data_IF_357204958820
#
_entry.id   IF_357204958820
#
_cell.length_a   1.000
_cell.length_b   1.000
_cell.length_c   1.000
_cell.angle_alpha   90.00
_cell.angle_beta   90.00
_cell.angle_gamma   90.00
#
_symmetry.space_group_name_H-M   'P 1'
#
loop_
_entity.id
_entity.type
_entity.pdbx_description
1 polymer ?
#
# COMPACT_ATOMS: atom_id res chain seq x y z
N UNK A 1 22.64 -16.29 18.47
CA UNK A 1 21.23 -15.70 18.20
C UNK A 1 21.33 -15.05 16.89
N UNK A 2 20.68 -15.47 15.63
CA UNK A 2 20.08 -14.79 14.92
C UNK A 2 19.12 -13.92 14.74
N UNK A 3 19.47 -12.56 15.43
CA UNK A 3 17.99 -11.62 15.47
C UNK A 3 17.38 -11.40 14.24
N UNK A 4 15.73 -11.98 14.28
CA UNK A 4 15.27 -11.79 13.46
C UNK A 4 14.54 -10.70 12.65
N UNK A 5 15.26 -9.88 11.58
CA UNK A 5 14.69 -8.90 11.54
C UNK A 5 13.58 -8.79 10.92
N UNK A 6 12.55 -7.83 11.63
CA UNK A 6 11.26 -7.44 11.31
C UNK A 6 11.67 -6.80 10.25
N UNK A 7 10.71 -6.95 9.17
CA UNK A 7 10.11 -6.51 8.16
C UNK A 7 8.98 -5.46 7.73
N UNK A 8 9.10 -4.69 7.30
CA UNK A 8 8.32 -3.64 7.24
C UNK A 8 7.42 -3.67 5.77
N UNK A 9 6.62 -4.29 5.36
CA UNK A 9 5.41 -4.08 3.72
C UNK A 9 4.66 -2.70 3.90
N UNK A 10 5.19 -2.50 2.66
CA UNK A 10 4.20 -1.07 2.35
C UNK A 10 3.81 -0.69 1.18
N UNK A 11 2.43 -0.58 1.21
CA UNK A 11 1.76 -0.28 -0.36
C UNK A 11 1.19 0.79 -0.11
N UNK A 12 0.66 1.15 -1.17
CA UNK A 12 0.55 2.69 -2.10
C UNK A 12 -1.13 2.57 -2.29
N UNK A 13 -2.55 3.56 -1.94
CA UNK A 13 -3.61 3.23 -2.72
C UNK A 13 -3.96 4.49 -1.83
N UNK A 14 -4.80 5.35 -3.25
CA UNK A 14 -5.74 6.19 -3.00
C UNK A 14 -7.12 5.60 -3.55
N UNK A 15 -8.20 6.63 -3.51
CA UNK A 15 -9.49 6.95 -3.82
C UNK A 15 -9.41 7.35 -5.38
N UNK A 16 -8.95 6.62 -6.08
CA UNK A 16 -9.36 7.72 -7.38
C UNK A 16 -10.29 8.89 -7.76
N UNK A 17 -10.08 10.04 -7.85
CA UNK A 17 -11.50 10.83 -8.79
C UNK A 17 -11.72 10.26 -10.16
N UNK A 18 -13.25 10.56 -10.42
CA UNK A 18 -13.62 9.75 -11.79
C UNK A 18 -12.80 10.46 -12.84
N UNK A 19 -12.07 11.64 -12.55
CA UNK A 19 -11.28 12.24 -13.55
C UNK A 19 -10.11 11.52 -13.98
N UNK A 20 -9.07 11.32 -13.09
CA UNK A 20 -7.73 10.26 -12.83
C UNK A 20 -7.99 8.91 -12.95
N UNK A 21 -9.39 8.49 -12.82
CA UNK A 21 -10.09 6.95 -13.05
C UNK A 21 -10.14 6.78 -14.63
N UNK A 22 -10.66 8.03 -15.21
CA UNK A 22 -10.85 8.05 -16.70
C UNK A 22 -9.37 7.99 -17.57
N UNK A 23 -8.90 8.92 -16.97
CA UNK A 23 -7.09 9.16 -17.04
C UNK A 23 -6.71 7.36 -17.53
N UNK A 24 -6.35 7.20 -16.37
CA UNK A 24 -5.96 5.82 -16.26
C UNK A 24 -6.78 4.48 -17.06
N UNK A 25 -8.46 4.34 -16.94
CA UNK A 25 -8.95 3.39 -17.68
C UNK A 25 -8.47 3.82 -19.23
N UNK A 26 -8.25 4.58 -20.10
CA UNK A 26 -8.59 4.46 -21.42
C UNK A 26 -6.82 4.40 -21.50
N UNK A 27 -6.01 4.56 -20.47
CA UNK A 27 -4.86 3.36 -20.96
C UNK A 27 -4.17 1.85 -20.61
N UNK A 28 -5.36 1.48 -19.20
CA UNK A 28 -5.27 0.30 -19.07
C UNK A 28 -6.74 -0.04 -18.38
N UNK A 29 -7.09 -1.15 -19.06
CA UNK A 29 -8.41 -1.70 -18.80
C UNK A 29 -8.41 -2.20 -17.30
N UNK A 30 -9.37 -2.07 -16.60
CA UNK A 30 -9.76 -3.03 -15.29
C UNK A 30 -9.77 -2.00 -14.00
N UNK A 31 -10.45 -0.51 -13.78
CA UNK A 31 -10.38 0.10 -12.94
C UNK A 31 -11.81 0.08 -12.39
N UNK A 32 -12.73 -1.12 -12.02
CA UNK A 32 -14.24 -0.61 -12.00
C UNK A 32 -14.59 -1.25 -11.13
N UNK A 33 -13.72 -1.83 -9.66
CA UNK A 33 -14.58 -1.64 -8.46
C UNK A 33 -13.38 -1.13 -7.28
N UNK A 34 -13.69 -0.36 -6.44
CA UNK A 34 -13.32 -0.08 -5.35
C UNK A 34 -13.08 -1.13 -4.13
N UNK A 35 -13.78 -1.99 -4.17
CA UNK A 35 -13.69 -2.96 -3.37
C UNK A 35 -12.65 -4.20 -3.65
N UNK A 36 -12.17 -4.25 -5.19
CA UNK A 36 -11.59 -5.45 -5.46
C UNK A 36 -9.90 -4.47 -4.91
N UNK A 37 -9.53 -3.36 -5.07
CA UNK A 37 -8.18 -3.33 -4.62
C UNK A 37 -8.19 -3.47 -3.02
N UNK A 38 -9.40 -2.70 -2.29
CA UNK A 38 -9.23 -3.10 -0.62
C UNK A 38 -9.13 -4.61 -0.47
N UNK A 39 -9.16 -5.60 -1.35
CA UNK A 39 -9.67 -7.16 -1.16
C UNK A 39 -8.33 -7.34 -2.06
N UNK A 40 -7.18 -6.68 -2.61
CA UNK A 40 -6.24 -7.12 -3.27
C UNK A 40 -5.30 -6.78 -2.10
N UNK A 41 -4.80 -5.87 -1.55
CA UNK A 41 -4.61 -5.01 -0.52
C UNK A 41 -4.38 -6.14 0.78
N UNK A 42 -5.75 -6.25 1.44
CA UNK A 42 -5.89 -7.74 2.36
C UNK A 42 -5.14 -9.18 2.01
N UNK A 43 -5.33 -9.10 0.67
CA UNK A 43 -4.67 -10.45 0.23
C UNK A 43 -3.59 -10.49 -0.08
N UNK A 44 -2.67 -9.26 -0.21
CA UNK A 44 -1.38 -9.25 -0.41
C UNK A 44 -0.62 -9.30 0.96
N UNK A 45 -1.39 -8.72 2.10
CA UNK A 45 -0.66 -8.25 3.64
C UNK A 45 -0.93 -9.78 4.18
N UNK A 46 -2.33 -10.36 3.63
CA UNK A 46 -1.99 -12.18 4.35
C UNK A 46 -1.38 -13.04 4.26
N UNK A 47 -0.93 -12.96 2.89
CA UNK A 47 0.58 -13.63 2.11
C UNK A 47 1.45 -13.18 2.54
N UNK A 48 1.91 -11.52 3.19
CA UNK A 48 3.24 -11.37 4.14
C UNK A 48 2.93 -11.74 5.11
N UNK A 49 1.93 -11.67 5.93
CA UNK A 49 1.74 -12.48 7.21
C UNK A 49 2.20 -13.95 6.85
N UNK A 50 1.52 -14.72 6.30
CA UNK A 50 2.09 -16.23 6.35
C UNK A 50 3.80 -16.23 6.18
N UNK A 51 4.24 -15.68 5.04
CA UNK A 51 5.93 -15.73 5.08
C UNK A 51 6.65 -15.14 6.15
N UNK A 52 6.16 -14.45 6.82
CA UNK A 52 6.81 -13.49 7.45
C UNK A 52 5.83 -13.02 8.79
N UNK A 53 5.84 -14.08 9.77
CA UNK A 53 4.56 -13.93 11.12
C UNK A 53 4.70 -12.36 11.62
N UNK A 54 5.95 -11.83 11.68
CA UNK A 54 6.01 -10.43 12.95
C UNK A 54 6.40 -9.30 11.71
N UNK A 55 5.61 -9.16 10.85
CA UNK A 55 6.01 -8.36 9.47
C UNK A 55 4.77 -6.79 10.03
N UNK A 56 5.15 -5.57 9.72
CA UNK A 56 4.59 -4.60 10.01
C UNK A 56 3.97 -4.82 8.74
N UNK A 57 2.71 -4.02 8.93
CA UNK A 57 1.91 -3.75 7.64
C UNK A 57 1.23 -2.38 7.09
N UNK A 58 1.79 -1.76 6.10
CA UNK A 58 1.07 -0.21 6.22
C UNK A 58 0.82 0.26 4.83
N UNK A 59 0.06 0.93 4.63
CA UNK A 59 -0.84 1.56 3.92
C UNK A 59 -0.69 3.19 3.79
N UNK A 60 0.33 3.56 2.65
CA UNK A 60 0.57 5.15 2.30
C UNK A 60 -0.54 5.56 1.46
N UNK A 61 -1.09 6.29 1.73
CA UNK A 61 -2.55 7.02 1.37
C UNK A 61 -2.79 8.42 1.35
N UNK A 62 -3.65 9.41 1.15
CA UNK A 62 -4.01 10.60 1.07
C UNK A 62 -4.46 11.09 2.39
N UNK A 63 -5.18 11.85 2.54
CA UNK A 63 -6.19 12.64 3.33
C UNK A 63 -7.41 12.01 3.40
N UNK A 64 -8.36 11.39 2.33
CA UNK A 64 -9.41 11.34 1.60
C UNK A 64 -9.62 9.73 1.61
N UNK A 65 -9.20 8.81 1.36
CA UNK A 65 -9.27 7.25 0.60
C UNK A 65 -9.72 6.88 2.34
N UNK A 66 -10.93 5.91 1.91
CA UNK A 66 -11.69 5.30 2.76
C UNK A 66 -10.57 3.64 3.15
N UNK A 67 -10.54 3.30 4.14
CA UNK A 67 -9.65 2.01 4.26
C UNK A 67 -10.13 1.86 5.47
N UNK A 68 -11.64 1.76 5.77
CA UNK A 68 -12.68 1.62 6.89
C UNK A 68 -12.25 -0.20 6.96
N UNK A 69 -12.47 -0.71 5.78
CA UNK A 69 -13.22 -1.97 5.98
C UNK A 69 -11.26 -2.96 5.69
N UNK A 70 -10.11 -2.48 5.99
CA UNK A 70 -8.91 -3.39 6.01
C UNK A 70 -9.23 -3.37 7.18
N UNK A 71 -8.00 -4.40 7.87
CA UNK A 71 -7.93 -4.84 9.21
C UNK A 71 -7.43 -4.03 9.74
N UNK A 72 -7.98 -4.21 11.29
CA UNK A 72 -7.16 -3.09 12.16
C UNK A 72 -5.60 -3.24 12.51
N UNK A 73 -4.66 -4.12 12.26
CA UNK A 73 -3.24 -4.63 12.37
C UNK A 73 -2.63 -3.71 11.38
N UNK A 74 -3.35 -3.27 10.28
CA UNK A 74 -2.67 -2.44 9.15
C UNK A 74 -2.39 -0.82 9.74
N UNK A 75 -1.31 -0.36 9.73
CA UNK A 75 -1.15 1.03 10.22
C UNK A 75 -1.30 1.64 8.55
N UNK A 76 -2.04 2.68 9.26
CA UNK A 76 -2.80 3.79 7.61
C UNK A 76 -1.44 4.90 8.22
N UNK A 77 -0.42 5.40 6.52
CA UNK A 77 0.22 6.58 6.66
C UNK A 77 -0.47 7.42 6.03
N UNK A 78 -1.34 8.38 6.21
CA UNK A 78 -1.60 9.75 5.57
C UNK A 78 -1.04 10.62 5.25
N UNK A 79 -1.05 11.27 3.74
CA UNK A 79 -0.53 12.39 3.83
C UNK A 79 -1.10 12.88 2.86
N UNK A 80 -0.42 14.28 2.03
CA UNK A 80 -1.20 15.49 1.61
C UNK A 80 -0.67 15.29 0.08
N UNK A 81 -1.15 14.41 -0.65
CA UNK A 81 -1.01 14.01 -2.20
C UNK A 81 -1.55 14.38 -3.19
N UNK A 82 -1.88 14.42 -4.31
CA UNK A 82 -2.57 14.77 -4.98
C UNK A 82 -3.33 13.69 -5.98
N UNK A 83 -4.35 13.46 -6.10
CA UNK A 83 -5.03 12.24 -6.13
C UNK A 83 -5.23 11.93 -8.04
N UNK A 84 -5.22 13.59 -8.60
CA UNK A 84 -5.03 13.29 -10.15
C UNK A 84 -3.77 12.78 -10.38
N UNK A 85 -2.49 12.73 -9.67
CA UNK A 85 -1.04 12.38 -10.00
C UNK A 85 -0.69 11.00 -9.79
N UNK A 86 -1.66 10.12 -9.44
CA UNK A 86 -1.62 8.88 -8.41
C UNK A 86 -0.24 7.93 -8.95
N UNK A 87 0.71 7.87 -9.65
CA UNK A 87 1.91 8.18 -10.03
C UNK A 87 3.37 8.69 -9.41
N UNK A 88 3.20 9.69 -9.26
CA UNK A 88 3.96 11.00 -8.79
C UNK A 88 3.66 10.83 -7.31
N UNK A 89 2.17 10.76 -7.00
CA UNK A 89 1.75 10.80 -5.27
C UNK A 89 1.80 9.37 -4.75
N UNK A 90 2.16 8.44 -5.46
CA UNK A 90 2.98 7.04 -4.98
C UNK A 90 4.28 7.26 -4.49
N UNK A 91 5.23 7.95 -5.78
CA UNK A 91 6.86 7.93 -5.35
C UNK A 91 6.81 8.69 -4.31
N UNK A 92 6.33 10.09 -3.87
CA UNK A 92 6.39 11.49 -3.05
C UNK A 92 6.09 10.72 -1.72
N UNK A 93 4.46 9.71 -1.94
CA UNK A 93 4.53 9.13 -0.52
C UNK A 93 5.42 8.08 -0.08
N UNK A 94 5.85 6.95 -0.90
CA UNK A 94 6.92 6.41 -0.60
C UNK A 94 8.36 6.64 -0.21
N UNK A 95 8.92 7.77 -1.16
CA UNK A 95 10.17 9.18 -0.51
C UNK A 95 9.90 9.25 1.20
N UNK A 96 8.79 10.15 1.19
CA UNK A 96 8.62 10.60 2.38
C UNK A 96 8.37 9.81 3.70
N UNK A 97 7.48 8.39 3.27
CA UNK A 97 7.94 7.56 4.07
C UNK A 97 9.36 6.70 4.75
N UNK A 98 10.42 6.51 3.29
CA UNK A 98 11.57 6.00 3.92
C UNK A 98 12.10 6.89 4.35
N UNK A 99 12.37 8.60 4.18
CA UNK A 99 13.04 9.94 4.80
C UNK A 99 12.56 10.19 5.45
N UNK A 100 11.41 9.91 6.39
CA UNK A 100 11.42 10.63 7.59
C UNK A 100 10.23 9.64 8.66
N UNK A 101 10.86 8.45 8.67
CA UNK A 101 10.12 7.68 10.00
C UNK A 101 11.81 6.59 9.98
N UNK A 102 11.47 6.83 11.50
CA UNK A 102 12.71 5.79 12.30
C UNK A 102 11.73 3.92 12.15
N UNK A 103 12.16 3.26 11.07
CA UNK A 103 11.14 2.44 10.57
C UNK A 103 11.52 1.00 11.44
N UNK A 104 12.81 0.88 12.13
CA UNK A 104 13.20 0.25 12.68
C UNK A 104 13.63 -1.41 11.97
N UNK A 105 13.23 -1.25 10.62
CA UNK A 105 12.94 -2.56 9.91
C UNK A 105 13.38 -2.41 8.55
N UNK A 106 13.72 -3.35 7.99
CA UNK A 106 13.79 -3.49 6.56
C UNK A 106 12.78 -2.96 5.98
N UNK A 107 12.28 -2.25 5.12
CA UNK A 107 11.50 -2.05 4.19
C UNK A 107 11.21 -2.32 2.91
N UNK A 108 10.17 -3.03 2.26
CA UNK A 108 9.83 -3.27 1.18
C UNK A 108 8.54 -2.47 0.73
N UNK A 109 8.76 -1.81 -0.55
CA UNK A 109 7.41 -1.67 -1.49
C UNK A 109 6.92 -2.42 -2.12
N UNK A 110 5.42 -2.37 -2.23
CA UNK A 110 4.59 -3.31 -3.34
C UNK A 110 3.93 -2.69 -3.95
N UNK A 111 3.34 -3.25 -4.67
CA UNK A 111 1.86 -3.24 -5.73
C UNK A 111 0.83 -4.12 -5.40
N UNK A 112 -0.11 -3.73 -4.67
CA UNK A 112 -1.35 -4.12 -4.18
C UNK A 112 -1.91 -5.69 -4.48
N UNK A 113 -1.67 -5.72 -5.94
CA UNK A 113 -1.92 -6.76 -7.42
C UNK A 113 -0.47 -8.44 -6.43
N UNK A 114 0.15 -7.61 -6.00
CA UNK A 114 1.23 -8.59 -5.96
C UNK A 114 0.97 -9.68 -4.40
N UNK A 115 1.25 -11.21 -4.70
CA UNK A 115 1.39 -12.22 -3.94
C UNK A 115 2.74 -12.30 -3.16
N UNK A 116 3.04 -12.66 -2.18
CA UNK A 116 4.70 -13.01 -1.55
C UNK A 116 4.34 -14.49 -0.96
N UNK A 117 5.49 -15.04 -1.72
CA UNK A 117 5.61 -16.05 -1.19
C UNK A 117 6.98 -16.49 -0.96
N UNK A 118 7.61 -17.09 0.56
CA UNK A 118 8.83 -17.45 0.86
C UNK A 118 8.66 -18.31 1.70
N UNK A 119 9.44 -19.02 1.67
CA UNK A 119 9.53 -20.76 3.14
C UNK A 119 10.53 -20.01 3.94
#
# INVERSE_FOLDING_TARGET
MITKIMITFATFHIDCTPKAADHISKNNVHLDDRNEYLVQIDLMFRSASLAHPNCKKVVLTDLHTDLSSLSSDIQIHRLDVDPELIMLSRLEAQLHYITHQDLGSDVVLLDSDMLIQGV
#
